data_IF_140847983103
#
_entry.id   IF_140847983103
#
_cell.length_a   1.000
_cell.length_b   1.000
_cell.length_c   1.000
_cell.angle_alpha   90.00
_cell.angle_beta   90.00
_cell.angle_gamma   90.00
#
_symmetry.space_group_name_H-M   'P 1'
#
loop_
_entity.id
_entity.type
_entity.pdbx_description
1 polymer ?
#
# COMPACT_ATOMS: atom_id res chain seq x y z
N UNK A 1 -14.45 -62.15 63.21
CA UNK A 1 -14.98 -60.40 62.81
C UNK A 1 -13.42 -59.89 62.42
N UNK A 2 -12.44 -60.35 63.26
CA UNK A 2 -11.34 -59.49 62.70
C UNK A 2 -10.50 -59.63 60.96
N UNK A 3 -10.44 -60.60 60.12
CA UNK A 3 -10.58 -60.49 59.36
C UNK A 3 -11.86 -59.19 58.16
N UNK A 4 -12.86 -59.00 58.67
CA UNK A 4 -13.87 -58.35 57.62
C UNK A 4 -13.11 -56.61 57.95
N UNK A 5 -12.53 -56.74 59.06
CA UNK A 5 -12.42 -55.44 59.59
C UNK A 5 -10.91 -55.04 58.88
N UNK A 6 -10.34 -55.94 58.48
CA UNK A 6 -8.84 -55.94 58.28
C UNK A 6 -9.43 -55.16 56.67
N UNK A 7 -10.05 -56.41 55.99
CA UNK A 7 -10.53 -55.72 54.76
C UNK A 7 -11.71 -54.55 54.19
N UNK A 8 -11.74 -54.26 55.61
CA UNK A 8 -13.21 -52.67 55.30
C UNK A 8 -12.15 -51.60 55.68
N UNK A 9 -10.72 -52.04 56.68
CA UNK A 9 -9.75 -51.19 56.89
C UNK A 9 -8.78 -51.00 56.21
N UNK A 10 -8.52 -51.58 55.07
CA UNK A 10 -7.72 -51.55 53.59
C UNK A 10 -8.17 -51.13 52.35
N UNK A 11 -9.65 -51.17 52.35
CA UNK A 11 -10.55 -50.49 51.23
C UNK A 11 -11.12 -49.25 51.79
N UNK A 12 -10.49 -48.76 53.14
CA UNK A 12 -10.90 -47.53 53.35
C UNK A 12 -9.78 -46.59 52.91
N UNK A 13 -8.70 -47.23 52.39
CA UNK A 13 -6.89 -46.34 52.05
C UNK A 13 -6.79 -46.25 50.21
N UNK A 14 -7.82 -46.14 49.27
CA UNK A 14 -7.59 -45.84 48.12
C UNK A 14 -8.53 -45.16 47.79
N UNK A 15 -8.46 -43.67 48.73
CA UNK A 15 -8.81 -42.51 48.24
C UNK A 15 -7.79 -41.74 46.85
N UNK A 16 -8.30 -42.17 45.52
CA UNK A 16 -7.53 -41.94 44.67
C UNK A 16 -6.60 -40.38 45.14
N UNK A 17 -5.53 -40.11 45.51
CA UNK A 17 -5.09 -38.96 45.67
C UNK A 17 -5.30 -37.99 44.67
N UNK A 18 -6.45 -37.15 44.20
CA UNK A 18 -6.95 -36.01 43.25
C UNK A 18 -5.32 -35.23 43.06
N UNK A 19 -4.39 -35.38 42.06
CA UNK A 19 -3.56 -34.23 42.25
C UNK A 19 -4.23 -33.86 41.94
N UNK A 20 -3.54 -32.65 42.67
CA UNK A 20 -4.41 -31.15 42.30
C UNK A 20 -3.44 -30.68 41.31
N UNK A 21 -3.96 -30.75 39.67
CA UNK A 21 -3.77 -30.29 38.36
C UNK A 21 -3.77 -28.57 38.43
N UNK A 22 -3.04 -28.02 39.00
CA UNK A 22 -3.01 -27.01 38.36
C UNK A 22 -3.87 -26.57 37.13
N UNK A 23 -4.76 -25.19 37.24
CA UNK A 23 -5.08 -25.29 36.38
C UNK A 23 -4.40 -23.23 35.19
N UNK A 24 -4.99 -23.75 33.91
CA UNK A 24 -4.27 -22.50 33.09
C UNK A 24 -4.68 -21.29 33.40
N UNK A 25 -4.20 -20.71 33.99
CA UNK A 25 -4.60 -19.42 34.07
C UNK A 25 -5.04 -18.39 32.68
N UNK A 26 -4.62 -18.63 31.77
CA UNK A 26 -5.21 -18.04 30.79
C UNK A 26 -7.23 -18.82 30.35
N UNK A 27 -6.92 -19.56 30.05
CA UNK A 27 -8.46 -20.23 29.84
C UNK A 27 -8.66 -21.33 31.09
N UNK A 28 -8.35 -21.55 32.62
CA UNK A 28 -8.73 -21.93 33.29
C UNK A 28 -8.84 -23.35 33.37
N UNK A 29 -8.77 -24.06 32.49
CA UNK A 29 -9.18 -25.73 32.30
C UNK A 29 -7.67 -26.46 32.89
N UNK A 30 -7.98 -27.80 33.17
CA UNK A 30 -6.87 -28.01 34.06
C UNK A 30 -5.47 -28.30 32.88
N UNK A 31 -4.61 -28.37 33.57
CA UNK A 31 -2.85 -28.42 32.96
C UNK A 31 -2.94 -30.03 32.95
N UNK A 32 -2.60 -30.23 31.80
CA UNK A 32 -1.94 -31.81 31.12
C UNK A 32 -1.05 -31.98 31.73
N UNK A 33 -0.11 -33.07 31.19
CA UNK A 33 1.42 -33.29 31.19
C UNK A 33 2.55 -32.25 31.09
N UNK A 34 2.05 -31.42 30.23
CA UNK A 34 2.84 -30.34 29.23
C UNK A 34 2.53 -29.30 30.21
N UNK A 35 2.98 -27.83 30.30
CA UNK A 35 2.71 -27.03 30.53
C UNK A 35 3.99 -25.90 30.31
N UNK A 36 4.06 -24.61 30.65
CA UNK A 36 4.93 -23.68 30.52
C UNK A 36 4.74 -22.93 31.52
N UNK A 37 5.77 -21.86 31.92
CA UNK A 37 5.30 -20.33 32.98
C UNK A 37 4.99 -19.40 31.80
N UNK A 38 4.08 -18.61 33.05
CA UNK A 38 2.89 -17.39 31.80
C UNK A 38 4.02 -16.64 32.05
N UNK A 39 4.45 -15.66 31.15
CA UNK A 39 5.28 -14.86 30.83
C UNK A 39 4.76 -13.58 31.64
N UNK A 40 4.02 -13.43 32.24
CA UNK A 40 3.63 -12.07 33.07
C UNK A 40 3.50 -12.60 34.00
N UNK A 41 3.69 -13.97 34.82
CA UNK A 41 3.21 -14.58 36.24
C UNK A 41 4.44 -14.88 36.81
N UNK A 42 5.24 -14.97 37.51
CA UNK A 42 6.23 -15.88 38.42
C UNK A 42 5.50 -17.17 38.59
N UNK A 43 4.48 -17.13 39.05
CA UNK A 43 3.63 -18.76 39.38
C UNK A 43 2.61 -19.51 38.47
N UNK A 44 1.95 -18.19 37.79
CA UNK A 44 0.75 -18.80 36.63
C UNK A 44 1.91 -20.08 35.45
N UNK A 45 1.28 -20.67 35.15
CA UNK A 45 1.32 -21.90 34.13
C UNK A 45 0.18 -21.67 33.17
N UNK A 46 0.43 -22.13 31.80
CA UNK A 46 -1.01 -22.08 31.16
C UNK A 46 -0.28 -23.28 29.89
N UNK A 47 -1.22 -23.60 29.07
CA UNK A 47 -1.17 -24.69 28.37
C UNK A 47 -0.23 -24.12 26.83
N UNK A 48 0.47 -25.20 26.14
CA UNK A 48 1.16 -24.63 25.05
C UNK A 48 0.38 -23.99 24.15
N UNK A 49 -0.91 -24.28 23.68
CA UNK A 49 -1.43 -23.76 23.24
C UNK A 49 -1.91 -22.23 23.30
N UNK A 50 -2.36 -22.10 24.79
CA UNK A 50 -2.52 -20.69 25.26
C UNK A 50 -1.23 -20.29 25.39
N UNK A 51 -0.34 -20.42 25.17
CA UNK A 51 1.08 -19.61 25.09
C UNK A 51 0.99 -19.26 23.78
N UNK A 52 1.25 -20.15 22.91
CA UNK A 52 0.98 -19.72 21.33
C UNK A 52 0.29 -18.61 20.99
N UNK A 53 -1.26 -18.97 20.98
CA UNK A 53 -1.89 -17.52 21.21
C UNK A 53 -1.83 -16.51 21.61
N UNK A 54 -0.94 -16.81 22.79
CA UNK A 54 -0.46 -15.39 23.43
C UNK A 54 0.82 -14.43 22.54
N UNK A 55 1.26 -15.84 21.95
CA UNK A 55 2.97 -14.88 21.52
C UNK A 55 1.75 -14.41 20.14
N UNK A 56 0.95 -14.98 19.22
CA UNK A 56 0.86 -14.62 18.15
C UNK A 56 -0.14 -13.33 18.41
N UNK A 57 -1.04 -13.14 19.25
CA UNK A 57 -1.44 -11.63 19.58
C UNK A 57 -0.29 -10.84 20.14
N UNK A 58 1.20 -10.77 20.57
CA UNK A 58 1.78 -10.18 20.78
C UNK A 58 2.41 -9.54 19.18
N UNK A 59 2.49 -10.19 18.60
CA UNK A 59 3.16 -10.35 16.96
C UNK A 59 2.46 -9.37 16.21
N UNK A 60 0.89 -9.87 16.22
CA UNK A 60 -0.27 -9.09 15.61
C UNK A 60 -0.35 -7.86 15.97
N UNK A 61 0.05 -7.36 17.27
CA UNK A 61 -0.15 -5.89 17.68
C UNK A 61 0.71 -5.05 17.71
N UNK A 62 2.20 -5.71 17.40
CA UNK A 62 3.63 -4.90 17.34
C UNK A 62 3.60 -4.97 15.20
N UNK A 63 3.13 -5.41 14.38
CA UNK A 63 2.80 -5.77 13.31
C UNK A 63 2.05 -4.49 12.89
N UNK A 64 0.64 -4.62 13.77
CA UNK A 64 -0.03 -3.39 13.46
C UNK A 64 0.29 -2.35 13.78
N UNK A 65 1.24 -1.83 14.80
CA UNK A 65 1.91 -0.89 15.41
C UNK A 65 2.84 -0.41 14.25
N UNK A 66 3.66 -1.40 13.68
CA UNK A 66 4.66 -0.89 12.17
C UNK A 66 3.66 -0.12 11.05
N UNK A 67 3.03 -1.16 10.78
CA UNK A 67 1.21 -0.27 9.71
C UNK A 67 1.36 0.59 9.86
N UNK A 68 0.84 1.19 11.30
CA UNK A 68 -0.04 2.70 11.71
C UNK A 68 1.35 3.46 11.50
N UNK A 69 2.63 3.34 11.98
CA UNK A 69 3.60 4.39 11.84
C UNK A 69 4.24 4.18 10.32
N UNK A 70 4.11 3.84 9.58
CA UNK A 70 4.51 3.31 8.45
C UNK A 70 3.12 4.37 7.59
N UNK A 71 2.02 3.65 7.95
CA UNK A 71 1.06 5.06 7.41
C UNK A 71 1.04 6.26 7.88
N UNK A 72 1.23 5.94 8.61
CA UNK A 72 1.64 7.69 9.43
C UNK A 72 2.65 8.74 8.75
N UNK A 73 3.79 7.85 8.24
CA UNK A 73 5.09 8.40 7.58
C UNK A 73 4.40 8.84 6.05
N UNK A 74 3.53 7.54 5.40
CA UNK A 74 3.23 7.76 4.13
C UNK A 74 2.41 8.88 3.96
N UNK A 75 1.36 9.15 4.98
CA UNK A 75 0.45 10.29 5.23
C UNK A 75 1.39 11.66 5.42
N UNK A 76 2.47 12.05 6.47
CA UNK A 76 3.17 13.25 6.12
C UNK A 76 3.72 13.61 5.31
N UNK A 77 4.70 12.34 4.27
CA UNK A 77 5.20 12.53 3.04
C UNK A 77 4.06 13.12 1.85
N UNK A 78 2.84 12.37 2.05
CA UNK A 78 1.91 12.74 1.21
C UNK A 78 1.32 14.48 1.07
N UNK A 79 1.26 14.76 2.38
CA UNK A 79 0.81 15.90 2.75
C UNK A 79 2.42 17.04 2.51
N UNK A 80 3.10 16.75 3.00
CA UNK A 80 4.58 17.55 2.56
C UNK A 80 4.76 17.76 0.91
N UNK A 81 4.91 16.22 0.14
CA UNK A 81 5.22 16.35 -1.26
C UNK A 81 4.21 16.62 -1.77
N UNK A 82 3.28 17.58 -1.04
CA UNK A 82 1.77 17.33 -2.03
C UNK A 82 1.34 15.78 -2.98
N UNK A 83 1.65 14.81 -2.80
CA UNK A 83 1.58 13.67 -3.37
C UNK A 83 0.50 13.13 -3.50
N UNK A 84 -0.35 13.78 -4.54
CA UNK A 84 -1.76 13.00 -4.66
C UNK A 84 -2.40 13.80 -5.44
N UNK A 85 -3.33 12.90 -6.58
CA UNK A 85 -3.93 13.47 -7.33
C UNK A 85 -5.62 14.31 -6.75
N UNK A 86 -5.46 15.63 -6.86
CA UNK A 86 -6.17 16.97 -6.42
C UNK A 86 -7.10 17.28 -7.27
N UNK A 87 -8.30 16.21 -7.90
CA UNK A 87 -9.08 16.68 -9.16
C UNK A 87 -9.74 18.20 -9.36
N UNK A 88 -10.15 18.73 -7.83
CA UNK A 88 -10.73 19.61 -7.61
C UNK A 88 -9.80 21.07 -7.93
N UNK A 89 -8.03 21.00 -7.83
CA UNK A 89 -7.28 22.00 -7.72
C UNK A 89 -6.79 21.92 -8.51
N UNK A 90 -6.33 21.01 -9.38
CA UNK A 90 -5.45 20.96 -10.37
C UNK A 90 -5.89 19.74 -11.85
N UNK A 91 -6.93 19.94 -12.49
CA UNK A 91 -7.44 18.93 -13.75
C UNK A 91 -6.77 19.99 -14.73
N UNK A 92 -5.69 19.41 -15.48
CA UNK A 92 -4.97 19.71 -16.55
C UNK A 92 -5.66 20.22 -17.48
N UNK A 93 -5.55 21.56 -18.13
CA UNK A 93 -6.71 22.48 -18.90
C UNK A 93 -5.31 22.71 -20.52
N UNK A 94 -6.73 21.40 -21.54
CA UNK A 94 -5.76 22.13 -22.93
C UNK A 94 -6.01 23.08 -23.54
N UNK A 95 -7.15 24.08 -22.63
CA UNK A 95 -7.34 25.28 -23.25
C UNK A 95 -6.28 26.03 -23.80
N UNK A 96 -5.61 26.59 -23.32
CA UNK A 96 -3.93 27.14 -23.09
C UNK A 96 -2.93 26.52 -24.92
N UNK A 97 -2.88 25.32 -24.58
CA UNK A 97 -2.67 24.25 -25.93
C UNK A 97 -3.38 24.72 -27.35
N UNK A 98 -4.36 24.75 -27.29
CA UNK A 98 -5.90 24.49 -27.91
C UNK A 98 -6.12 26.70 -28.61
N UNK A 99 -5.55 27.29 -27.65
CA UNK A 99 -5.45 28.98 -28.31
C UNK A 99 -4.34 29.03 -28.86
N UNK A 100 -3.26 28.38 -28.97
CA UNK A 100 -1.98 28.20 -29.42
C UNK A 100 -2.35 27.27 -31.13
N UNK A 101 -3.00 26.04 -31.07
CA UNK A 101 -3.46 25.74 -31.73
C UNK A 101 -4.14 26.28 -33.09
N UNK A 102 -5.21 26.86 -32.42
CA UNK A 102 -6.73 27.47 -33.17
C UNK A 102 -6.86 28.74 -33.11
N UNK A 103 -7.18 29.76 -33.72
CA UNK A 103 -8.15 31.20 -33.17
C UNK A 103 -9.52 31.02 -32.42
N UNK A 104 -9.45 29.70 -32.59
CA UNK A 104 -11.11 29.32 -31.66
C UNK A 104 -11.57 29.74 -30.49
N UNK A 105 -12.24 30.92 -29.78
CA UNK A 105 -12.56 30.43 -28.60
C UNK A 105 -13.64 29.45 -28.88
N UNK A 106 -13.08 28.09 -27.53
CA UNK A 106 -14.03 26.56 -27.44
C UNK A 106 -14.24 26.88 -26.50
N UNK A 107 -15.39 26.29 -25.33
CA UNK A 107 -15.77 26.42 -24.35
C UNK A 107 -15.29 25.23 -22.99
N UNK A 108 -15.47 25.90 -22.19
CA UNK A 108 -14.17 25.05 -21.25
C UNK A 108 -14.60 23.17 -21.14
N UNK A 109 -13.33 22.63 -21.27
CA UNK A 109 -13.59 21.09 -21.40
C UNK A 109 -12.32 20.43 -22.15
N UNK A 110 -12.05 19.24 -22.02
CA UNK A 110 -11.46 18.31 -23.25
C UNK A 110 -11.69 18.30 -24.73
N UNK A 111 -10.70 17.94 -25.07
CA UNK A 111 -10.66 18.12 -26.59
C UNK A 111 -10.10 16.34 -27.04
N UNK A 112 -11.03 16.01 -28.28
CA UNK A 112 -10.32 14.99 -28.98
C UNK A 112 -9.77 15.23 -30.52
N UNK A 113 -9.07 14.64 -31.67
CA UNK A 113 -9.09 14.87 -32.36
C UNK A 113 -10.03 13.79 -33.33
N UNK A 114 -10.96 14.96 -34.17
CA UNK A 114 -11.72 13.86 -35.29
C UNK A 114 -11.04 13.88 -36.64
N UNK A 115 -11.54 13.21 -37.14
CA UNK A 115 -11.08 13.32 -39.28
C UNK A 115 -11.90 13.69 -39.68
N UNK A 116 -12.41 14.12 -40.23
CA UNK A 116 -13.14 15.15 -41.06
C UNK A 116 -13.23 14.23 -42.48
N UNK A 117 -14.40 13.78 -43.20
CA UNK A 117 -14.52 13.25 -44.61
C UNK A 117 -13.44 13.35 -45.74
N UNK A 118 -13.04 15.30 -45.28
CA UNK A 118 -12.24 15.36 -46.28
C UNK A 118 -10.74 15.30 -46.24
N UNK A 119 -10.31 14.39 -45.43
CA UNK A 119 -9.17 13.91 -44.63
C UNK A 119 -8.56 15.13 -43.62
N UNK A 120 -9.39 15.99 -43.66
CA UNK A 120 -9.03 17.45 -42.69
C UNK A 120 -8.97 16.90 -41.01
N UNK A 121 -7.60 17.14 -40.23
CA UNK A 121 -7.72 16.77 -38.63
C UNK A 121 -8.80 18.06 -38.25
N UNK A 122 -9.60 17.85 -37.48
CA UNK A 122 -10.25 18.87 -36.65
C UNK A 122 -10.68 18.43 -35.08
N UNK A 123 -10.46 19.91 -34.03
CA UNK A 123 -10.76 19.12 -33.04
C UNK A 123 -12.32 19.51 -32.77
N UNK A 124 -12.42 19.11 -31.41
CA UNK A 124 -13.73 18.69 -31.18
C UNK A 124 -13.71 18.34 -29.35
N UNK A 125 -14.83 19.20 -29.17
CA UNK A 125 -15.21 18.93 -27.39
C UNK A 125 -15.31 17.32 -27.01
N UNK A 126 -15.12 16.75 -26.22
CA UNK A 126 -14.97 15.51 -25.82
C UNK A 126 -15.69 15.12 -24.35
N UNK A 127 -16.15 14.88 -23.53
CA UNK A 127 -16.83 14.67 -22.09
C UNK A 127 -15.99 12.99 -21.79
N UNK A 128 -15.62 12.30 -22.57
CA UNK A 128 -15.26 10.84 -22.67
C UNK A 128 -13.01 11.72 -22.09
N UNK A 129 -12.91 11.27 -20.99
CA UNK A 129 -11.44 11.26 -20.35
C UNK A 129 -10.46 10.26 -21.15
N UNK A 130 -11.04 9.71 -21.91
CA UNK A 130 -10.06 8.36 -22.62
C UNK A 130 -9.91 8.84 -24.04
N UNK A 131 -10.54 9.48 -24.60
CA UNK A 131 -10.36 10.18 -25.85
C UNK A 131 -9.96 11.54 -25.94
N UNK A 132 -9.67 12.23 -24.68
CA UNK A 132 -8.86 13.19 -24.31
C UNK A 132 -7.78 13.06 -24.82
N UNK A 133 -7.10 14.37 -26.25
CA UNK A 133 -5.39 14.30 -26.50
C UNK A 133 -5.21 15.46 -25.56
N UNK A 134 -3.96 15.12 -25.23
CA UNK A 134 -2.72 16.43 -24.47
C UNK A 134 -2.55 16.91 -25.79
N UNK A 135 -2.74 17.69 -26.40
CA UNK A 135 -2.76 18.33 -27.24
C UNK A 135 -1.20 19.37 -27.18
N UNK A 136 -1.08 19.61 -26.09
CA UNK A 136 0.74 20.45 -25.64
C UNK A 136 0.89 19.34 -26.31
N UNK A 137 1.91 18.01 -25.64
CA UNK A 137 2.39 16.67 -25.92
C UNK A 137 1.89 16.36 -27.91
N UNK A 138 1.25 16.77 -28.01
CA UNK A 138 0.80 16.71 -30.03
C UNK A 138 1.40 17.72 -30.78
N UNK A 139 1.68 18.95 -30.22
CA UNK A 139 1.97 20.07 -30.76
C UNK A 139 3.59 19.76 -30.68
N UNK A 140 4.22 19.46 -29.82
CA UNK A 140 5.80 19.35 -29.46
C UNK A 140 6.19 18.08 -30.16
N UNK A 141 5.40 16.80 -30.11
CA UNK A 141 5.85 15.69 -30.70
C UNK A 141 6.07 16.08 -32.42
N UNK A 142 4.79 16.93 -33.01
CA UNK A 142 4.49 17.48 -34.33
C UNK A 142 6.00 18.35 -34.73
N UNK A 143 6.22 19.11 -34.02
CA UNK A 143 7.53 19.96 -34.62
C UNK A 143 8.80 19.07 -33.89
N UNK A 144 9.05 18.55 -33.17
CA UNK A 144 10.10 17.70 -33.02
C UNK A 144 9.70 16.99 -35.03
N UNK A 145 9.02 15.96 -34.93
CA UNK A 145 9.29 15.41 -36.10
C UNK A 145 9.63 15.60 -37.24
N UNK A 146 8.96 16.88 -37.25
CA UNK A 146 9.28 17.77 -38.23
C UNK A 146 10.71 18.36 -38.64
N UNK A 147 11.27 18.78 -37.82
CA UNK A 147 12.55 19.63 -37.19
C UNK A 147 13.80 18.45 -37.41
N UNK A 148 13.73 17.58 -36.54
CA UNK A 148 14.47 16.27 -36.04
C UNK A 148 14.22 14.78 -37.07
N UNK A 149 12.91 14.77 -37.35
CA UNK A 149 13.06 13.31 -38.31
C UNK A 149 12.42 12.57 -37.59
N UNK A 150 11.95 12.38 -35.88
CA UNK A 150 12.46 11.64 -34.79
C UNK A 150 11.03 11.91 -33.75
N UNK A 151 10.21 11.31 -33.09
CA UNK A 151 9.44 11.50 -31.75
C UNK A 151 10.71 12.31 -30.91
N UNK A 152 9.80 13.09 -30.07
CA UNK A 152 10.60 13.99 -29.02
C UNK A 152 10.62 12.43 -27.76
N UNK A 153 11.82 12.11 -27.12
CA UNK A 153 12.12 11.64 -25.69
C UNK A 153 12.20 12.39 -24.48
N UNK A 154 11.33 10.76 -23.64
CA UNK A 154 11.53 12.24 -21.96
C UNK A 154 12.17 10.73 -21.38
N UNK A 155 12.88 10.73 -20.66
CA UNK A 155 13.69 9.61 -19.13
C UNK A 155 13.84 10.35 -18.28
N UNK A 156 13.44 9.61 -16.95
CA UNK A 156 14.31 9.84 -16.03
C UNK A 156 15.19 8.87 -15.74
N UNK A 157 16.55 9.55 -15.80
CA UNK A 157 17.70 9.00 -15.75
C UNK A 157 18.41 8.90 -14.63
N UNK A 158 19.41 7.64 -14.29
CA UNK A 158 19.62 8.30 -12.82
C UNK A 158 20.92 9.24 -13.13
N UNK A 159 21.31 9.94 -11.98
CA UNK A 159 22.10 10.91 -11.94
C UNK A 159 23.54 9.73 -12.03
N UNK A 160 23.81 8.71 -11.43
CA UNK A 160 24.85 7.70 -11.22
C UNK A 160 24.20 6.10 -11.50
N UNK A 161 24.50 5.87 -12.51
CA UNK A 161 23.94 4.94 -13.21
C UNK A 161 24.12 3.60 -12.18
N UNK A 162 25.21 3.51 -11.76
CA UNK A 162 26.16 2.12 -11.06
C UNK A 162 25.50 2.15 -9.46
N UNK A 163 24.98 3.18 -8.89
CA UNK A 163 24.44 3.70 -7.38
C UNK A 163 23.10 3.28 -7.75
N UNK A 164 23.04 2.18 -6.66
CA UNK A 164 21.11 2.17 -6.34
C UNK A 164 20.47 2.78 -6.12
N UNK A 165 20.62 3.53 -5.13
CA UNK A 165 20.01 5.09 -4.72
C UNK A 165 20.66 6.29 -5.28
N UNK A 166 20.47 6.54 -6.52
CA UNK A 166 20.93 7.62 -7.37
C UNK A 166 19.56 8.62 -7.45
N UNK A 167 19.79 9.88 -7.18
CA UNK A 167 18.76 10.74 -8.03
C UNK A 167 18.13 10.82 -9.53
N UNK A 168 17.25 11.14 -9.36
CA UNK A 168 17.14 10.60 -11.25
C UNK A 168 16.99 12.29 -11.65
N UNK A 169 17.07 12.34 -13.08
CA UNK A 169 17.47 13.44 -13.75
C UNK A 169 16.24 13.22 -14.79
N UNK A 170 15.73 14.20 -15.10
CA UNK A 170 14.78 14.53 -16.24
C UNK A 170 15.59 15.02 -17.30
N UNK A 171 15.85 14.21 -18.64
CA UNK A 171 16.65 14.31 -19.79
C UNK A 171 15.23 14.53 -20.98
N UNK A 172 15.51 15.35 -21.50
CA UNK A 172 14.55 15.33 -22.77
C UNK A 172 16.06 15.69 -24.09
N UNK A 173 14.76 15.05 -25.10
CA UNK A 173 15.64 14.96 -26.43
C UNK A 173 14.32 15.29 -27.45
N UNK A 174 14.62 16.32 -28.87
CA UNK A 174 16.18 16.73 -28.43
C UNK A 174 15.93 18.09 -26.98
N UNK A 175 17.48 18.37 -26.65
CA UNK A 175 17.48 19.14 -25.67
C UNK A 175 16.50 20.62 -25.73
N UNK A 176 16.40 21.02 -26.69
CA UNK A 176 15.61 22.47 -26.68
C UNK A 176 14.20 22.41 -26.20
N UNK A 177 13.40 20.82 -25.96
CA UNK A 177 12.40 20.75 -25.36
C UNK A 177 12.11 21.29 -23.93
N UNK A 178 13.94 20.74 -23.12
CA UNK A 178 13.94 21.47 -21.76
C UNK A 178 13.15 22.66 -21.35
N UNK A 179 12.20 22.78 -20.68
CA UNK A 179 11.57 24.38 -20.22
C UNK A 179 10.59 25.05 -21.06
N UNK A 180 9.88 23.98 -22.17
CA UNK A 180 9.30 24.20 -23.54
C UNK A 180 7.59 24.00 -22.96
N UNK A 181 7.41 22.88 -22.19
CA UNK A 181 6.17 23.12 -21.42
C UNK A 181 5.51 23.66 -20.17
#
# INVERSE_FOLDING_TARGET
DVRRELEQAMAAKMVPKVRSMGCCIKCFLPLGEIYYPARRSLTGRVHAECLAQQVLQELQREEQQRMDKDREKVKLRHREYNIGWKPLVHIPRNSAALAKLTDMKLPHGLYALALARDNAITVVPTACPAAAVNLEYLSIALKVRLSEGREPLFSLDPVDPDLKETMQVKRFEPHWLKGSS
#
